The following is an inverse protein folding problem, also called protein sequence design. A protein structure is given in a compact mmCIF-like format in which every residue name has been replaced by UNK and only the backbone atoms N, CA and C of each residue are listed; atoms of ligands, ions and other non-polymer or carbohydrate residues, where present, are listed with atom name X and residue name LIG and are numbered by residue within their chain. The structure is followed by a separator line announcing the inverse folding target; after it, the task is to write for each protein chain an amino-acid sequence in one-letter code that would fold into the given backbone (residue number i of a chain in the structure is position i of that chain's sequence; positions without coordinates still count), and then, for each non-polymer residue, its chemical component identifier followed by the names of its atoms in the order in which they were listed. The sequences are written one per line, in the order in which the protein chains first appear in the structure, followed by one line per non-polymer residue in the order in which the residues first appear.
data_IF_119926808732
#
_entry.id   IF_119926808732
#
_cell.length_a   1.000
_cell.length_b   1.000
_cell.length_c   1.000
_cell.angle_alpha   90.00
_cell.angle_beta   90.00
_cell.angle_gamma   90.00
#
_symmetry.space_group_name_H-M   'P 1'
#
loop_
_entity.id
_entity.type
_entity.pdbx_description
1 polymer ?
#
# COMPACT_ATOMS: atom_id res chain seq x y z
N UNK A 1 -1.96 3.23 21.03
CA UNK A 1 -1.73 3.83 21.06
C UNK A 1 -0.67 4.61 19.51
N UNK A 2 -1.42 5.28 18.68
CA UNK A 2 -0.09 5.63 16.91
C UNK A 2 0.75 6.73 17.92
N UNK A 3 2.28 6.25 17.03
CA UNK A 3 3.24 7.13 17.72
C UNK A 3 3.21 8.60 16.95
N UNK A 4 3.56 9.88 17.47
CA UNK A 4 3.89 11.12 16.88
C UNK A 4 3.62 11.57 15.43
N UNK A 5 4.88 10.00 14.73
CA UNK A 5 5.28 9.91 13.54
C UNK A 5 5.92 8.56 13.45
N UNK A 6 5.53 8.12 12.31
CA UNK A 6 5.33 6.65 11.91
C UNK A 6 5.59 6.14 10.75
N UNK A 7 6.51 5.40 10.49
CA UNK A 7 6.81 5.10 8.55
C UNK A 7 6.64 3.41 8.51
N UNK A 8 5.99 3.58 7.98
CA UNK A 8 5.35 1.97 7.74
C UNK A 8 5.88 1.51 6.19
N UNK A 9 6.92 0.54 5.79
CA UNK A 9 7.50 0.21 4.68
C UNK A 9 6.30 -1.43 4.20
N UNK A 10 6.11 -1.12 2.90
CA UNK A 10 5.36 -2.19 2.32
C UNK A 10 6.20 -2.42 0.70
N UNK A 11 6.37 -3.09 0.78
CA UNK A 11 6.73 -3.78 -0.04
C UNK A 11 6.48 -4.76 -1.00
N UNK A 12 5.50 -4.48 -1.96
CA UNK A 12 4.72 -5.95 -3.15
C UNK A 12 5.17 -5.70 -4.26
N UNK A 13 5.85 -7.25 -4.63
CA UNK A 13 5.86 -7.54 -5.38
C UNK A 13 5.24 -7.99 -6.39
N UNK A 14 5.13 -8.55 -7.46
CA UNK A 14 4.37 -9.45 -8.83
C UNK A 14 3.95 -10.61 -7.95
N UNK A 15 5.03 -11.34 -7.96
CA UNK A 15 4.90 -12.88 -7.30
C UNK A 15 4.82 -12.72 -5.95
N UNK A 16 4.44 -11.68 -4.92
CA UNK A 16 4.05 -11.88 -3.65
C UNK A 16 2.48 -11.88 -3.38
N UNK A 17 2.24 -12.70 -2.43
CA UNK A 17 0.68 -13.67 -2.24
C UNK A 17 -0.16 -11.83 -1.85
N UNK A 18 -1.56 -11.64 -1.85
CA UNK A 18 -2.36 -10.79 -1.83
C UNK A 18 -3.71 -11.58 -1.48
N UNK A 19 -4.82 -11.03 -0.45
CA UNK A 19 -5.98 -11.36 -0.54
C UNK A 19 -6.58 -11.55 -1.51
N UNK A 20 -7.61 -13.01 -1.71
CA UNK A 20 -8.09 -13.16 -2.98
C UNK A 20 -9.62 -11.84 -2.64
N UNK A 21 -9.60 -11.71 -1.35
CA UNK A 21 -11.36 -10.65 -1.55
C UNK A 21 -10.88 -9.39 -2.25
N UNK A 22 -9.53 -8.82 -2.48
CA UNK A 22 -9.52 -7.94 -2.99
C UNK A 22 -10.06 -8.14 -4.62
N UNK A 23 -9.35 -9.11 -5.16
CA UNK A 23 -9.69 -9.53 -6.32
C UNK A 23 -11.13 -10.18 -6.36
N UNK A 24 -11.58 -10.95 -5.99
CA UNK A 24 -13.23 -10.99 -5.86
C UNK A 24 -14.02 -9.56 -5.92
N UNK A 25 -13.79 -8.67 -5.10
CA UNK A 25 -14.57 -7.32 -5.35
C UNK A 25 -14.08 -6.69 -6.48
N UNK A 26 -13.11 -6.51 -7.08
CA UNK A 26 -12.25 -6.00 -8.32
C UNK A 26 -13.45 -6.56 -9.41
N UNK A 27 -13.78 -8.08 -9.74
CA UNK A 27 -14.01 -8.64 -10.64
C UNK A 27 -15.80 -8.57 -10.91
N UNK A 28 -16.16 -8.50 -9.02
CA UNK A 28 -17.59 -8.20 -9.06
C UNK A 28 -18.06 -6.41 -9.14
N UNK A 29 -17.22 -5.50 -9.30
CA UNK A 29 -17.28 -4.40 -9.19
C UNK A 29 -17.30 -4.04 -11.10
N UNK A 30 -15.96 -4.46 -11.87
CA UNK A 30 -16.49 -4.74 -13.05
C UNK A 30 -17.45 -5.86 -13.96
N UNK A 31 -18.19 -6.84 -13.52
CA UNK A 31 -18.82 -7.02 -13.67
C UNK A 31 -20.09 -6.11 -13.75
N UNK A 32 -20.53 -5.91 -12.39
CA UNK A 32 -21.42 -4.34 -12.65
C UNK A 32 -21.34 -3.19 -13.52
N UNK A 33 -19.98 -2.71 -13.53
CA UNK A 33 -19.83 -1.08 -14.36
C UNK A 33 -19.49 -1.15 -15.76
N UNK A 34 -19.16 -2.62 -16.36
CA UNK A 34 -18.57 -2.99 -17.12
C UNK A 34 -19.40 -3.94 -18.32
N UNK A 35 -19.94 -4.98 -17.39
CA UNK A 35 -20.68 -5.88 -17.67
C UNK A 35 -19.61 -7.30 -17.37
N UNK A 36 -20.70 -8.54 -17.75
CA UNK A 36 -20.36 -9.72 -17.72
C UNK A 36 -19.44 -9.91 -18.30
N UNK A 37 -19.31 -9.71 -20.05
CA UNK A 37 -18.17 -9.99 -20.62
C UNK A 37 -16.96 -9.68 -20.87
N UNK A 38 -17.37 -8.16 -20.07
CA UNK A 38 -15.84 -7.73 -19.37
C UNK A 38 -15.12 -8.25 -18.18
N UNK A 39 -15.87 -8.60 -17.17
CA UNK A 39 -15.34 -9.77 -16.48
C UNK A 39 -15.01 -11.01 -16.91
N UNK A 40 -15.53 -11.33 -17.70
CA UNK A 40 -15.05 -13.03 -18.17
C UNK A 40 -13.45 -12.54 -18.76
N UNK A 41 -13.83 -12.21 -19.70
CA UNK A 41 -12.33 -11.54 -20.37
C UNK A 41 -11.12 -11.14 -19.49
N UNK A 42 -11.45 -10.61 -18.09
CA UNK A 42 -10.35 -10.49 -17.12
C UNK A 42 -10.18 -11.60 -16.68
N UNK A 43 -11.07 -12.67 -16.29
CA UNK A 43 -10.79 -14.20 -15.51
C UNK A 43 -9.98 -14.77 -16.65
N UNK A 44 -10.15 -14.89 -17.73
CA UNK A 44 -9.82 -16.14 -19.23
C UNK A 44 -8.08 -15.14 -18.50
N UNK A 45 -7.75 -13.81 -18.77
CA UNK A 45 -6.45 -13.36 -18.89
C UNK A 45 -5.54 -13.95 -17.95
N UNK A 46 -6.50 -13.53 -16.56
CA UNK A 46 -5.81 -13.93 -15.09
C UNK A 46 -5.83 -15.39 -14.78
N UNK A 47 -6.15 -16.19 -15.49
CA UNK A 47 -6.35 -17.67 -15.51
C UNK A 47 -7.11 -18.19 -14.51
N UNK A 48 -7.93 -17.57 -13.80
CA UNK A 48 -8.90 -17.97 -12.55
C UNK A 48 -10.15 -17.98 -13.54
N UNK A 49 -10.67 -18.89 -12.85
CA UNK A 49 -12.29 -19.00 -12.79
C UNK A 49 -13.00 -18.22 -11.34
N UNK A 50 -14.10 -17.78 -11.54
CA UNK A 50 -14.95 -17.28 -10.28
C UNK A 50 -15.09 -17.83 -9.53
N UNK A 51 -15.30 -19.35 -9.68
CA UNK A 51 -16.27 -20.34 -8.92
C UNK A 51 -14.47 -20.67 -7.51
N UNK A 52 -13.90 -20.94 -8.92
CA UNK A 52 -12.59 -21.07 -7.76
C UNK A 52 -11.94 -20.15 -7.32
N UNK A 53 -11.78 -19.03 -7.45
CA UNK A 53 -11.73 -18.00 -6.45
C UNK A 53 -12.33 -17.56 -5.22
N UNK A 54 -13.94 -18.15 -5.15
CA UNK A 54 -14.55 -18.30 -3.97
C UNK A 54 -13.74 -19.38 -2.87
N UNK A 55 -12.92 -19.79 -3.88
CA UNK A 55 -12.38 -21.00 -2.46
C UNK A 55 -10.67 -20.30 -2.27
N UNK A 56 -10.13 -19.45 -2.57
CA UNK A 56 -8.86 -18.97 -2.59
C UNK A 56 -8.65 -17.59 -1.53
N UNK A 57 -7.42 -18.06 -0.56
CA UNK A 57 -7.62 -16.79 0.54
C UNK A 57 -6.50 -16.19 -0.40
N UNK A 58 -5.40 -16.56 -0.83
CA UNK A 58 -4.47 -15.51 -1.79
C UNK A 58 -4.63 -15.44 -3.17
N UNK A 59 -4.33 -14.44 -3.84
CA UNK A 59 -4.09 -14.88 -5.37
C UNK A 59 -2.68 -13.91 -5.10
N UNK A 60 -1.92 -13.90 -6.42
CA UNK A 60 -0.83 -13.00 -6.85
C UNK A 60 -0.91 -11.42 -6.54
N UNK A 61 -0.14 -10.98 -6.42
CA UNK A 61 -0.06 -9.20 -6.88
C UNK A 61 -0.29 -8.84 -8.09
N UNK A 62 0.66 -9.27 -9.11
CA UNK A 62 0.55 -8.83 -10.72
C UNK A 62 -1.27 -9.44 -11.28
N UNK A 63 -1.78 -9.88 -10.85
CA UNK A 63 -3.59 -10.58 -11.13
C UNK A 63 -4.40 -9.32 -10.02
N UNK A 64 -3.94 -8.42 -8.97
CA UNK A 64 -5.03 -7.67 -9.00
C UNK A 64 -4.90 -6.17 -9.66
N UNK A 65 -3.43 -5.73 -9.46
CA UNK A 65 -2.93 -5.22 -10.55
C UNK A 65 -3.13 -4.96 -11.90
N UNK A 66 -2.96 -6.36 -12.68
CA UNK A 66 -3.95 -6.25 -14.02
C UNK A 66 -5.38 -5.77 -13.69
N UNK A 67 -6.29 -6.73 -12.97
CA UNK A 67 -7.58 -5.62 -12.98
C UNK A 67 -7.96 -4.75 -12.20
N UNK A 68 -7.06 -3.91 -11.36
CA UNK A 68 -7.01 -2.65 -11.52
C UNK A 68 -6.78 -1.30 -12.77
N UNK A 69 -5.38 -1.75 -12.97
CA UNK A 69 -5.03 -1.45 -14.70
C UNK A 69 -6.53 -1.47 -15.22
N UNK A 70 -7.05 -2.65 -15.72
CA UNK A 70 -8.31 -2.73 -16.55
C UNK A 70 -9.34 -1.92 -16.45
N UNK A 71 -9.80 -1.79 -15.04
CA UNK A 71 -10.67 -1.26 -14.91
C UNK A 71 -10.64 0.36 -15.16
N UNK A 72 -9.34 0.86 -14.71
CA UNK A 72 -9.14 2.45 -15.03
C UNK A 72 -8.94 2.91 -16.48
N UNK A 73 -8.50 1.90 -17.20
CA UNK A 73 -7.83 2.00 -18.77
C UNK A 73 -9.71 1.86 -19.56
N UNK A 74 -10.64 1.13 -19.25
CA UNK A 74 -11.89 1.05 -19.06
C UNK A 74 -13.18 2.05 -19.06
N UNK A 75 -12.29 2.40 -17.98
CA UNK A 75 -13.63 3.59 -17.76
C UNK A 75 -13.07 5.28 -17.93
N UNK A 76 -13.78 5.99 -18.18
CA UNK A 76 -13.73 7.56 -17.95
C UNK A 76 -14.38 8.05 -16.54
N UNK A 77 -15.26 7.59 -15.89
CA UNK A 77 -15.13 7.98 -15.02
C UNK A 77 -13.25 7.99 -13.54
N UNK A 78 -13.23 9.69 -13.41
CA UNK A 78 -12.06 9.86 -12.68
C UNK A 78 -12.07 9.47 -11.61
N UNK A 79 -13.33 8.86 -10.70
CA UNK A 79 -13.34 8.67 -9.60
C UNK A 79 -13.94 6.77 -9.19
N UNK A 80 -13.59 6.75 -10.20
CA UNK A 80 -14.15 4.97 -10.55
C UNK A 80 -13.03 4.57 -9.33
N UNK A 81 -12.35 5.10 -9.09
CA UNK A 81 -10.90 3.69 -7.72
C UNK A 81 -12.01 4.30 -6.50
N UNK A 82 -12.66 5.51 -6.41
CA UNK A 82 -13.23 5.70 -5.23
C UNK A 82 -14.67 4.81 -4.63
N UNK A 83 -15.34 4.69 -6.07
CA UNK A 83 -16.79 3.80 -6.24
C UNK A 83 -16.27 2.52 -5.56
N UNK A 84 -14.98 1.57 -6.75
CA UNK A 84 -14.59 0.26 -6.54
C UNK A 84 -14.58 0.18 -4.71
N UNK A 85 -13.75 1.37 -4.20
CA UNK A 85 -13.68 1.12 -3.12
C UNK A 85 -14.67 0.71 -1.94
N UNK A 86 -15.36 2.08 -1.83
CA UNK A 86 -17.38 2.47 -1.16
C UNK A 86 -17.77 0.76 -1.61
N UNK A 87 -17.47 0.01 -2.89
CA UNK A 87 -18.58 -0.68 -2.89
C UNK A 87 -17.98 -2.12 -1.93
N UNK A 88 -16.50 -2.19 -1.40
CA UNK A 88 -15.88 -3.37 -0.31
C UNK A 88 -17.11 -3.20 0.51
N UNK A 89 -17.37 -4.57 1.25
CA UNK A 89 -18.35 -4.79 2.34
C UNK A 89 -17.28 -5.55 3.28
N UNK A 90 -17.70 -5.13 4.52
CA UNK A 90 -16.85 -6.40 5.74
C UNK A 90 -17.31 -8.03 5.59
N UNK A 91 -18.03 -8.00 5.27
CA UNK A 91 -18.18 -9.66 4.79
C UNK A 91 -17.37 -10.39 4.22
N UNK A 92 -16.66 -8.93 3.25
CA UNK A 92 -16.40 -10.00 1.84
C UNK A 92 -14.76 -10.00 2.33
N UNK A 93 -14.50 -9.57 3.65
CA UNK A 93 -12.52 -9.64 4.09
C UNK A 93 -12.05 -10.86 4.49
N UNK A 94 -12.59 -11.48 4.47
CA UNK A 94 -11.91 -13.28 4.64
C UNK A 94 -10.97 -13.70 6.09
N UNK A 95 -9.76 -13.39 5.31
CA UNK A 95 -8.63 -13.38 6.06
C UNK A 95 -8.70 -12.34 7.11
N UNK A 96 -9.12 -11.42 6.76
CA UNK A 96 -9.27 -9.88 8.26
C UNK A 96 -10.24 -10.34 8.93
N UNK A 97 -10.99 -10.94 8.26
CA UNK A 97 -12.57 -11.08 9.76
C UNK A 97 -11.68 -11.41 10.97
N UNK A 98 -11.21 -12.28 11.10
CA UNK A 98 -10.76 -12.90 12.13
C UNK A 98 -10.08 -12.16 13.05
N UNK A 99 -9.40 -11.32 12.42
CA UNK A 99 -8.64 -10.08 13.22
C UNK A 99 -9.64 -8.56 13.61
N UNK A 100 -10.71 -8.56 12.41
CA UNK A 100 -11.23 -7.38 12.97
C UNK A 100 -12.27 -7.33 13.98
N UNK A 101 -12.78 -9.16 14.46
CA UNK A 101 -13.71 -9.21 15.33
C UNK A 101 -13.05 -9.10 16.72
N UNK A 102 -11.91 -8.95 16.89
CA UNK A 102 -11.13 -8.67 18.17
C UNK A 102 -10.78 -7.46 18.89
N UNK A 103 -10.99 -6.05 17.71
CA UNK A 103 -10.85 -5.10 17.90
C UNK A 103 -11.98 -3.96 18.16
N UNK A 104 -11.87 -3.33 19.52
CA UNK A 104 -13.07 -2.72 20.41
C UNK A 104 -13.18 -0.99 19.18
N UNK A 105 -12.31 -0.55 18.39
CA UNK A 105 -12.33 0.69 18.16
C UNK A 105 -11.67 0.87 16.87
N UNK A 106 -12.44 1.94 15.65
CA UNK A 106 -11.67 1.83 14.48
C UNK A 106 -9.88 2.41 14.54
N UNK A 107 -9.40 2.83 15.88
CA UNK A 107 -8.08 3.32 15.94
C UNK A 107 -7.32 1.93 16.19
N UNK A 108 -7.75 0.55 16.74
CA UNK A 108 -7.08 -0.43 16.78
C UNK A 108 -7.39 -1.05 15.35
N UNK A 109 -8.23 -1.28 14.81
CA UNK A 109 -8.59 -1.71 13.16
C UNK A 109 -7.31 -0.98 12.21
N UNK A 110 -7.33 0.57 12.42
CA UNK A 110 -6.03 1.64 11.84
C UNK A 110 -4.60 0.68 11.57
N UNK A 111 -4.59 0.46 13.39
CA UNK A 111 -3.28 -0.27 13.94
C UNK A 111 -3.13 -1.23 13.32
N UNK A 112 -3.56 -2.43 13.01
CA UNK A 112 -3.56 -3.81 12.44
C UNK A 112 -3.44 -3.42 11.15
N UNK A 113 -3.96 -2.43 10.30
CA UNK A 113 -4.12 -2.23 8.56
C UNK A 113 -2.77 -1.76 9.10
N UNK A 114 -2.03 -0.85 9.03
CA UNK A 114 -1.13 -0.45 8.94
C UNK A 114 0.29 -1.24 9.33
N UNK A 115 0.10 -2.23 10.17
CA UNK A 115 1.10 -3.03 10.68
C UNK A 115 1.22 -4.34 9.58
N UNK A 116 0.21 -4.57 9.33
CA UNK A 116 0.16 -6.49 8.56
C UNK A 116 -0.53 -5.94 7.10
N UNK A 117 0.44 -4.98 6.14
CA UNK A 117 -0.05 -4.62 4.99
C UNK A 117 -0.23 -5.63 3.85
N UNK A 118 0.23 -6.84 3.71
CA UNK A 118 0.55 -7.63 3.55
C UNK A 118 -0.98 -8.45 3.28
N UNK A 119 -1.73 -8.65 4.97
CA UNK A 119 -3.19 -9.07 4.79
C UNK A 119 -4.10 -7.98 4.40
N UNK A 120 -4.11 -6.54 4.37
CA UNK A 120 -5.25 -5.87 3.61
C UNK A 120 -4.83 -5.27 2.52
N UNK A 121 -3.64 -5.74 1.75
CA UNK A 121 -3.39 -5.43 0.23
C UNK A 121 -2.87 -3.97 0.18
N UNK A 122 -2.58 -3.22 0.67
CA UNK A 122 -1.44 -1.85 1.00
C UNK A 122 -0.34 -2.16 -0.73
N UNK A 123 -0.33 -1.32 -1.28
CA UNK A 123 0.93 -1.22 -2.82
C UNK A 123 2.05 0.05 -2.00
N UNK A 124 1.67 0.58 -0.79
CA UNK A 124 2.62 1.63 -0.85
C UNK A 124 3.35 1.58 0.47
N UNK A 125 4.30 2.37 1.01
CA UNK A 125 5.19 3.05 1.83
C UNK A 125 4.12 3.89 2.51
N UNK A 126 3.98 4.38 3.89
CA UNK A 126 2.95 5.01 4.69
C UNK A 126 3.40 5.67 5.57
N UNK A 127 3.22 7.08 5.47
CA UNK A 127 3.86 7.97 6.55
C UNK A 127 2.72 8.59 7.20
N UNK A 128 3.09 8.17 8.77
CA UNK A 128 1.54 8.43 9.61
C UNK A 128 2.10 9.35 10.63
N UNK A 129 1.08 10.67 10.80
CA UNK A 129 1.49 11.96 11.33
C UNK A 129 0.40 11.95 12.36
N UNK A 130 0.77 12.74 13.67
CA UNK A 130 -0.95 13.31 14.11
C UNK A 130 -0.35 14.63 14.43
N UNK A 131 -1.42 15.87 13.74
CA UNK A 131 -1.09 17.08 13.69
C UNK A 131 -2.35 17.65 13.91
N UNK A 132 -2.59 18.75 14.90
CA UNK A 132 -3.73 19.35 15.50
C UNK A 132 -4.94 18.37 15.65
N UNK A 133 -4.71 17.51 16.23
CA UNK A 133 -5.81 16.42 16.37
C UNK A 133 -6.62 15.52 15.62
N UNK A 134 -5.64 15.37 14.60
CA UNK A 134 -5.76 14.73 13.08
C UNK A 134 -4.55 13.63 12.80
N UNK A 135 -4.84 12.74 12.35
CA UNK A 135 -4.16 11.76 11.85
C UNK A 135 -4.36 12.11 10.39
N UNK A 136 -2.61 12.38 10.06
CA UNK A 136 -1.99 12.05 8.39
C UNK A 136 -1.51 11.43 7.64
N UNK A 137 -1.94 10.76 6.98
CA UNK A 137 -1.92 9.59 6.53
C UNK A 137 -1.06 9.67 5.03
N UNK A 138 0.20 9.56 4.63
CA UNK A 138 0.80 10.28 3.60
C UNK A 138 1.04 8.86 2.76
N UNK A 139 0.87 9.19 1.62
CA UNK A 139 1.75 7.82 0.74
C UNK A 139 3.22 7.99 -0.14
N UNK A 140 3.70 7.15 -0.02
CA UNK A 140 5.32 7.15 -0.56
C UNK A 140 5.49 6.36 -1.58
N UNK A 141 5.19 7.09 -3.08
CA UNK A 141 6.02 5.88 -3.87
C UNK A 141 7.44 5.77 -3.88
N UNK A 142 7.47 4.46 -3.55
CA UNK A 142 9.32 4.58 -3.65
C UNK A 142 9.31 3.22 -4.82
N UNK A 143 8.88 3.52 -5.75
CA UNK A 143 9.71 3.43 -7.18
C UNK A 143 8.38 2.25 -7.53
N UNK A 144 7.30 2.07 -7.18
CA UNK A 144 6.80 0.69 -7.69
C UNK A 144 5.54 0.69 -8.53
N UNK A 145 5.08 2.17 -7.92
CA UNK A 145 3.48 1.95 -8.99
C UNK A 145 3.76 2.99 -10.26
N UNK A 146 3.10 3.11 -11.41
CA UNK A 146 3.15 3.82 -12.34
C UNK A 146 2.39 5.02 -12.09
N UNK A 147 3.04 6.15 -11.99
CA UNK A 147 2.57 7.91 -11.43
C UNK A 147 1.25 7.87 -12.53
N UNK A 148 0.42 6.98 -13.34
CA UNK A 148 -0.40 7.21 -14.15
C UNK A 148 -1.96 5.97 -13.34
N UNK A 149 -1.00 5.49 -12.23
CA UNK A 149 -1.96 4.27 -11.40
C UNK A 149 -2.30 4.65 -10.16
N UNK A 150 -1.36 5.26 -9.87
CA UNK A 150 -1.10 6.00 -8.26
C UNK A 150 -2.46 6.59 -7.61
N UNK A 151 -2.84 7.52 -8.21
CA UNK A 151 -3.59 8.11 -7.79
C UNK A 151 -5.36 7.34 -8.26
N UNK A 152 -5.26 6.41 -8.63
CA UNK A 152 -6.44 5.54 -8.74
C UNK A 152 -6.35 4.46 -7.95
N UNK A 153 -5.45 3.78 -7.20
CA UNK A 153 -4.96 3.10 -5.92
C UNK A 153 -5.31 4.02 -4.93
N UNK A 154 -4.36 4.98 -4.78
CA UNK A 154 -5.09 6.18 -3.26
C UNK A 154 -6.52 6.30 -3.19
N UNK A 155 -7.24 6.41 -4.15
CA UNK A 155 -9.00 7.14 -3.74
C UNK A 155 -9.48 5.83 -3.66
N UNK A 156 -9.13 4.48 -4.19
CA UNK A 156 -9.33 3.08 -4.34
C UNK A 156 -9.24 3.12 -2.68
N UNK A 157 -8.13 2.88 -2.09
CA UNK A 157 -7.84 2.95 -0.58
C UNK A 157 -8.60 3.88 0.31
N UNK A 158 -8.46 4.94 -0.07
CA UNK A 158 -9.77 6.01 0.71
C UNK A 158 -11.37 5.43 0.47
N UNK A 159 -11.49 5.13 -0.58
CA UNK A 159 -13.03 4.41 -0.74
C UNK A 159 -12.90 3.42 0.24
N UNK A 160 -12.27 2.12 0.06
CA UNK A 160 -12.19 1.07 0.92
C UNK A 160 -12.35 1.21 2.14
N UNK A 161 -11.76 2.23 2.99
CA UNK A 161 -11.33 2.62 4.11
C UNK A 161 -12.91 3.36 4.78
N UNK A 162 -13.41 4.08 3.86
CA UNK A 162 -14.45 4.98 4.25
C UNK A 162 -15.58 3.58 4.80
N UNK A 163 -15.80 3.34 2.81
CA UNK A 163 -16.92 1.91 3.30
C UNK A 163 -16.92 1.12 4.09
N UNK A 164 -15.64 0.77 5.06
CA UNK A 164 -15.48 -0.23 6.01
C UNK A 164 -15.53 0.12 7.09
N UNK A 165 -14.65 0.98 7.32
CA UNK A 165 -14.95 1.96 8.51
C UNK A 165 -16.78 2.55 8.68
N UNK A 166 -17.39 3.07 8.16
CA UNK A 166 -18.64 3.29 7.99
C UNK A 166 -19.79 1.89 8.70
N UNK A 167 -19.44 0.91 7.92
CA UNK A 167 -20.40 -0.30 8.11
C UNK A 167 -19.61 -0.41 9.59
N UNK A 168 -18.32 -0.56 10.27
CA UNK A 168 -18.18 -1.30 11.23
C UNK A 168 -18.21 -0.74 12.25
N UNK A 169 -18.72 0.78 12.20
CA UNK A 169 -19.16 1.49 13.55
C UNK A 169 -20.95 1.92 13.47
N UNK A 170 -21.25 1.95 11.98
CA UNK A 170 -22.44 2.38 11.62
C UNK A 170 -22.88 3.85 12.11
N UNK A 171 -21.67 4.51 12.04
CA UNK A 171 -21.64 5.88 12.05
C UNK A 171 -20.98 6.42 10.47
N UNK A 172 -21.70 7.77 10.37
CA UNK A 172 -21.02 8.68 9.28
C UNK A 172 -19.36 8.92 9.61
N UNK A 173 -18.69 8.40 8.55
CA UNK A 173 -16.95 8.84 8.70
C UNK A 173 -16.95 9.54 7.81
N UNK A 174 -16.02 10.73 8.12
CA UNK A 174 -15.76 11.68 7.19
C UNK A 174 -14.11 11.81 7.48
N UNK A 175 -13.60 12.32 5.99
CA UNK A 175 -12.01 12.72 5.91
C UNK A 175 -12.14 14.31 6.49
N UNK A 176 -10.99 15.20 6.92
CA UNK A 176 -11.15 16.70 7.04
C UNK A 176 -10.88 17.14 5.87
N UNK A 177 -9.39 16.65 4.99
CA UNK A 177 -8.75 16.86 3.99
C UNK A 177 -8.51 15.60 3.05
N UNK A 178 -8.15 15.75 1.55
CA UNK A 178 -7.89 15.13 0.93
C UNK A 178 -6.64 15.84 0.09
N UNK A 179 -5.42 15.44 -0.07
CA UNK A 179 -4.38 16.36 -0.90
C UNK A 179 -4.23 15.19 -2.04
N UNK A 180 -4.06 15.66 -3.49
CA UNK A 180 -3.94 14.87 -4.72
C UNK A 180 -3.24 15.46 -5.84
N UNK A 181 -2.13 14.46 -6.01
CA UNK A 181 -0.83 15.22 -6.89
C UNK A 181 -1.31 15.36 -8.36
N UNK A 182 -2.66 14.95 -8.56
CA UNK A 182 -3.22 15.44 -9.89
C UNK A 182 -3.95 16.76 -10.44
N UNK A 183 -3.80 16.88 -11.41
CA UNK A 183 -4.44 18.60 -11.75
C UNK A 183 -6.19 18.52 -11.84
N UNK A 184 -6.84 19.57 -10.77
CA UNK A 184 -7.84 19.62 -10.74
C UNK A 184 -8.70 19.63 -11.59
N UNK A 185 -9.79 18.66 -10.77
CA UNK A 185 -10.91 18.46 -11.92
C UNK A 185 -12.33 18.54 -11.10
N UNK A 186 -13.64 18.24 -11.41
CA UNK A 186 -14.58 18.37 -10.59
C UNK A 186 -14.58 17.26 -9.51
N UNK A 187 -14.85 17.93 -8.50
CA UNK A 187 -14.40 17.16 -6.92
C UNK A 187 -16.15 17.11 -5.90
N UNK A 188 -16.76 17.52 -7.09
CA UNK A 188 -18.06 17.34 -5.89
C UNK A 188 -18.62 16.18 -6.02
N UNK A 189 -18.02 15.12 -6.42
CA UNK A 189 -18.81 13.44 -5.69
C UNK A 189 -17.74 13.07 -4.78
N UNK A 190 -15.70 13.45 -4.66
CA UNK A 190 -15.30 13.53 -3.61
C UNK A 190 -15.97 13.98 -2.47
N UNK A 191 -16.14 14.83 -2.33
CA UNK A 191 -16.58 16.10 -1.42
C UNK A 191 -17.70 15.45 -0.89
N UNK A 192 -18.52 14.99 -1.52
CA UNK A 192 -20.22 14.44 -0.69
C UNK A 192 -19.99 13.05 -0.11
N UNK A 193 -18.83 12.21 -1.16
CA UNK A 193 -18.49 10.94 -0.34
C UNK A 193 -17.37 10.86 0.37
N UNK A 194 -16.47 11.61 0.58
CA UNK A 194 -15.74 11.54 1.59
C UNK A 194 -15.71 12.74 2.88
N UNK A 195 -16.77 13.82 2.75
CA UNK A 195 -16.60 15.24 3.42
C UNK A 195 -15.83 15.84 3.63
N UNK A 196 -14.33 15.23 2.78
CA UNK A 196 -13.02 16.27 2.73
C UNK A 196 -13.59 17.21 2.29
N UNK A 197 -12.37 18.63 2.61
CA UNK A 197 -11.89 19.24 1.58
C UNK A 197 -10.88 18.59 0.56
N UNK A 198 -10.91 18.49 -0.48
CA UNK A 198 -9.82 18.47 -1.60
C UNK A 198 -9.22 19.38 -1.96
N UNK A 199 -7.76 19.22 -2.33
CA UNK A 199 -6.36 19.87 -2.61
C UNK A 199 -6.07 19.19 -3.93
N UNK A 200 -6.12 19.59 -4.67
CA UNK A 200 -5.58 19.32 -6.04
C UNK A 200 -3.74 20.04 -6.56
N UNK A 201 -3.00 19.43 -7.50
CA UNK A 201 -1.78 19.54 -7.76
C UNK A 201 -0.92 19.90 -6.60
N UNK A 202 -1.40 19.06 -5.54
CA UNK A 202 -0.48 18.76 -4.40
C UNK A 202 0.96 18.05 -4.60
N UNK A 203 2.04 18.14 -3.93
CA UNK A 203 3.43 17.56 -3.95
C UNK A 203 3.35 16.38 -3.82
N UNK A 204 1.84 15.50 -3.20
CA UNK A 204 2.31 14.20 -2.30
C UNK A 204 0.68 13.61 -1.84
N UNK A 205 0.02 12.97 -2.31
CA UNK A 205 -0.77 12.11 -1.72
C UNK A 205 -1.28 11.84 -0.07
N UNK A 206 -2.06 12.46 0.11
CA UNK A 206 -2.16 12.49 1.60
C UNK A 206 -3.82 12.86 1.95
N UNK A 207 -4.27 11.82 2.99
CA UNK A 207 -5.66 12.20 3.22
C UNK A 207 -5.79 12.15 5.23
N UNK A 208 -6.61 12.91 5.75
CA UNK A 208 -6.55 13.54 6.98
C UNK A 208 -7.81 13.36 7.61
N UNK A 209 -7.77 12.34 9.26
CA UNK A 209 -9.18 12.40 10.21
C UNK A 209 -9.05 12.34 10.79
N UNK A 210 -10.21 13.10 11.53
CA UNK A 210 -10.32 13.90 13.12
C UNK A 210 -9.59 12.81 14.51
N UNK A 211 -8.73 12.71 15.48
CA UNK A 211 -8.59 11.39 15.85
C UNK A 211 -9.95 11.42 16.85
N UNK A 212 -10.49 11.95 17.02
CA UNK A 212 -12.11 11.68 17.12
C UNK A 212 -12.92 10.90 17.04
N UNK A 213 -12.91 10.63 15.50
CA UNK A 213 -13.06 9.42 14.62
C UNK A 213 -12.82 7.86 14.36
N UNK A 214 -11.38 8.14 15.32
CA UNK A 214 -11.18 6.79 15.52
C UNK A 214 -11.46 6.63 16.99
N UNK A 215 -11.22 6.81 17.79
CA UNK A 215 -11.64 6.58 18.87
C UNK A 215 -13.22 5.58 18.88
N UNK A 216 -14.30 6.43 17.66
CA UNK A 216 -15.42 5.53 17.76
C UNK A 216 -15.41 3.56 17.45
N UNK A 217 -16.77 3.07 18.63
CA UNK A 217 -16.52 1.65 18.90
C UNK A 217 -17.03 1.16 17.36
N UNK A 218 -16.42 -0.27 17.77
CA UNK A 218 -17.10 -1.31 16.75
C UNK A 218 -18.25 -1.72 16.97
N UNK A 219 -19.40 -1.31 16.29
CA UNK A 219 -20.74 -1.75 16.59
C UNK A 219 -21.17 -2.80 15.32
N UNK A 220 -20.21 -3.32 14.58
CA UNK A 220 -20.65 -4.44 13.42
C UNK A 220 -20.85 -6.01 14.21
N UNK A 221 -22.07 -6.66 13.85
CA UNK A 221 -22.10 -8.25 14.08
C UNK A 221 -21.22 -8.98 13.46
N UNK A 222 -20.49 -9.37 13.63
CA UNK A 222 -19.05 -10.31 12.83
C UNK A 222 -20.04 -12.10 12.64
N UNK A 223 -20.37 -12.45 11.93
CA UNK A 223 -20.39 -14.17 11.93
C UNK A 223 -19.77 -14.96 12.79
N UNK A 224 -20.69 -15.90 13.47
CA UNK A 224 -20.25 -16.75 14.49
C UNK A 224 -19.19 -17.59 14.32
N UNK A 225 -18.92 -17.57 13.04
CA UNK A 225 -17.85 -19.04 12.81
C UNK A 225 -16.70 -18.16 12.08
N UNK A 226 -15.59 -17.77 12.44
CA UNK A 226 -14.91 -17.10 12.16
C UNK A 226 -13.41 -18.21 12.07
N UNK A 227 -13.42 -19.36 10.90
CA UNK A 227 -12.16 -20.12 10.89
C UNK A 227 -11.03 -19.72 10.87
N UNK A 228 -10.34 -19.53 12.49
CA UNK A 228 -8.85 -18.90 12.82
C UNK A 228 -7.74 -19.87 12.30
N UNK A 229 -8.26 -21.21 11.40
CA UNK A 229 -6.82 -21.32 10.66
C UNK A 229 -6.76 -20.95 9.24
N UNK A 230 -5.28 -21.18 9.39
CA UNK A 230 -4.14 -21.12 8.39
C UNK A 230 -3.55 -19.76 8.14
N UNK A 231 -2.33 -19.47 8.76
CA UNK A 231 -1.00 -18.71 8.63
C UNK A 231 -0.51 -19.33 7.52
N UNK A 232 -1.25 -18.79 6.20
CA UNK A 232 0.15 -19.39 5.32
C UNK A 232 1.22 -18.69 5.22
N UNK A 233 2.45 -19.51 5.79
CA UNK A 233 3.69 -18.63 5.34
C UNK A 233 3.71 -18.72 3.79
N UNK A 234 3.73 -17.78 3.03
CA UNK A 234 3.58 -17.43 1.67
C UNK A 234 4.69 -16.83 1.33
N UNK A 235 6.17 -16.86 1.73
CA UNK A 235 7.83 -16.41 1.62
C UNK A 235 7.88 -16.13 0.22
N UNK A 236 7.64 -15.07 -0.65
CA UNK A 236 7.29 -14.33 -1.88
C UNK A 236 8.82 -15.15 -2.43
N UNK A 237 9.69 -15.41 -3.88
CA UNK A 237 11.22 -15.27 -3.82
C UNK A 237 11.62 -14.00 -3.72
N UNK A 238 11.03 -12.60 -4.12
CA UNK A 238 11.25 -11.23 -3.77
C UNK A 238 11.75 -10.79 -2.42
N UNK A 239 10.63 -11.21 -1.50
CA UNK A 239 10.39 -11.49 -0.14
C UNK A 239 11.76 -11.78 0.51
N UNK A 240 12.10 -13.17 0.14
CA UNK A 240 13.26 -14.24 0.44
C UNK A 240 14.65 -13.03 -0.29
N UNK A 241 14.35 -12.82 -1.36
CA UNK A 241 15.91 -11.22 -1.58
C UNK A 241 15.79 -10.09 -0.97
N UNK A 242 14.66 -9.59 -0.43
CA UNK A 242 14.92 -8.41 0.04
C UNK A 242 14.75 -8.73 1.38
N UNK A 243 14.64 -9.63 2.66
CA UNK A 243 15.08 -9.88 3.95
C UNK A 243 16.48 -10.29 3.06
N UNK A 244 17.40 -10.26 2.72
CA UNK A 244 18.91 -10.94 2.35
C UNK A 244 19.16 -9.85 2.15
N UNK A 245 18.91 -8.63 1.82
CA UNK A 245 19.01 -7.44 1.01
C UNK A 245 19.73 -6.83 2.57
N UNK A 246 17.90 -6.96 3.32
CA UNK A 246 17.85 -6.33 4.69
C UNK A 246 19.13 -6.73 5.80
N UNK A 247 19.39 -8.17 5.90
CA UNK A 247 20.52 -8.54 6.67
C UNK A 247 21.86 -8.41 6.47
N UNK A 248 22.22 -7.81 5.69
CA UNK A 248 23.57 -7.88 4.39
C UNK A 248 23.60 -6.16 4.95
N UNK A 249 22.97 -5.10 5.25
CA UNK A 249 23.17 -3.77 5.27
C UNK A 249 24.28 -4.10 6.74
N UNK A 250 25.08 -3.09 6.33
CA UNK A 250 24.91 -2.14 5.53
C UNK A 250 26.10 -2.01 4.07
N UNK A 251 26.78 -3.77 4.28
CA UNK A 251 27.66 -3.73 3.23
C UNK A 251 26.82 -4.96 2.41
N UNK A 252 25.75 -3.95 1.55
CA UNK A 252 24.87 -4.66 0.20
C UNK A 252 25.63 -5.47 -0.51
N UNK A 253 25.50 -7.05 -0.86
CA UNK A 253 25.76 -7.84 -1.94
C UNK A 253 26.22 -7.58 -2.50
N UNK A 254 27.11 -7.82 -3.77
CA UNK A 254 27.12 -7.68 -5.10
C UNK A 254 25.86 -8.63 -5.50
N UNK A 255 25.19 -8.59 -6.97
CA UNK A 255 24.49 -9.27 -7.25
C UNK A 255 24.90 -10.79 -7.71
N UNK A 256 26.12 -10.95 -7.58
CA UNK A 256 26.76 -12.51 -8.12
C UNK A 256 26.95 -13.46 -6.64
N UNK A 257 27.52 -12.50 -5.70
CA UNK A 257 26.85 -13.30 -3.84
C UNK A 257 25.63 -13.21 -3.39
N UNK A 258 24.99 -12.39 -4.03
CA UNK A 258 23.40 -12.90 -3.87
C UNK A 258 22.58 -13.78 -4.45
N UNK A 259 23.17 -13.76 -5.51
CA UNK A 259 23.12 -15.22 -6.20
C UNK A 259 23.33 -16.67 -5.88
N UNK A 260 25.00 -16.75 -4.90
CA UNK A 260 25.11 -17.52 -4.84
C UNK A 260 24.60 -17.71 -3.07
N UNK A 261 24.03 -16.65 -2.31
CA UNK A 261 23.74 -16.59 -1.14
C UNK A 261 22.42 -17.56 -1.29
N UNK A 262 21.52 -17.57 -2.56
CA UNK A 262 20.51 -17.80 -2.56
C UNK A 262 20.71 -18.89 -3.27
N UNK A 263 21.63 -19.85 -3.61
CA UNK A 263 21.78 -21.01 -4.40
C UNK A 263 21.47 -21.07 -5.97
N UNK A 264 21.47 -20.12 -6.39
CA UNK A 264 21.35 -19.66 -7.50
C UNK A 264 22.88 -19.26 -8.71
N UNK A 265 22.83 -19.63 -9.86
CA UNK A 265 23.69 -18.94 -10.73
C UNK A 265 23.08 -17.46 -11.09
N UNK A 266 24.16 -16.51 -11.11
CA UNK A 266 23.76 -14.91 -11.25
C UNK A 266 23.35 -14.71 -12.76
N UNK A 267 22.90 -15.19 -13.63
CA UNK A 267 22.42 -15.62 -14.89
C UNK A 267 20.62 -15.91 -14.23
N UNK A 268 20.19 -17.39 -13.53
CA UNK A 268 19.26 -17.34 -12.94
C UNK A 268 18.61 -16.58 -12.30
N UNK A 269 19.12 -16.12 -10.96
CA UNK A 269 18.86 -14.87 -10.82
C UNK A 269 18.26 -13.44 -11.49
N UNK A 270 19.13 -13.39 -12.19
CA UNK A 270 18.46 -12.04 -13.00
C UNK A 270 17.21 -12.23 -13.66
N UNK A 271 17.40 -13.61 -14.46
CA UNK A 271 16.64 -13.80 -15.41
C UNK A 271 14.88 -14.00 -14.37
N UNK A 272 15.08 -14.85 -13.28
CA UNK A 272 14.08 -14.99 -12.70
C UNK A 272 13.35 -13.34 -12.07
N UNK A 273 14.05 -12.99 -11.57
CA UNK A 273 14.13 -10.98 -10.92
C UNK A 273 13.16 -10.43 -12.28
N UNK A 274 13.88 -10.37 -13.63
CA UNK A 274 13.44 -9.61 -14.44
C UNK A 274 11.63 -10.64 -14.49
N UNK A 275 11.40 -12.11 -14.78
CA UNK A 275 10.37 -12.01 -14.66
C UNK A 275 9.16 -11.90 -14.11
N UNK A 276 9.50 -11.25 -12.70
CA UNK A 276 8.89 -10.95 -11.85
C UNK A 276 8.69 -9.45 -12.01
N UNK A 277 9.23 -8.86 -13.11
CA UNK A 277 8.69 -7.22 -13.39
C UNK A 277 10.16 -6.21 -12.16
N UNK A 278 10.99 -7.48 -11.67
CA UNK A 278 12.09 -6.36 -11.03
C UNK A 278 13.68 -6.62 -11.48
N UNK A 279 14.65 -6.18 -11.06
CA UNK A 279 15.88 -6.40 -10.59
C UNK A 279 16.71 -6.37 -9.33
N UNK A 280 17.66 -6.98 -9.27
CA UNK A 280 18.72 -6.56 -8.25
C UNK A 280 18.65 -4.94 -7.65
N UNK A 281 19.28 -4.45 -8.34
CA UNK A 281 19.53 -3.12 -8.18
C UNK A 281 18.57 -2.14 -7.99
N UNK A 282 16.88 -2.87 -8.22
CA UNK A 282 15.43 -2.10 -8.10
C UNK A 282 14.99 -2.13 -6.61
N UNK A 283 16.00 -3.41 -6.34
CA UNK A 283 15.41 -4.25 -4.39
C UNK A 283 16.34 -3.13 -4.33
N UNK A 284 17.63 -3.42 -4.19
CA UNK A 284 18.62 -2.67 -3.36
C UNK A 284 18.11 -1.23 -3.19
N UNK A 285 17.71 -0.58 -3.94
CA UNK A 285 17.45 0.88 -3.96
C UNK A 285 16.01 0.87 -3.36
N UNK A 286 15.34 0.35 -3.33
CA UNK A 286 13.97 0.51 -2.44
C UNK A 286 14.28 0.05 -1.22
N UNK A 287 14.92 -0.98 -0.61
CA UNK A 287 15.70 -0.85 0.87
C UNK A 287 16.66 -0.11 1.56
N UNK A 288 16.87 0.80 0.41
CA UNK A 288 18.23 1.63 1.02
C UNK A 288 17.35 3.27 0.64
N UNK A 289 16.39 3.07 0.31
CA UNK A 289 15.28 4.32 0.40
C UNK A 289 14.07 4.43 1.66
N UNK A 290 13.36 3.40 1.93
CA UNK A 290 13.23 3.03 2.76
C UNK A 290 13.85 2.92 4.58
N UNK A 291 14.80 2.64 4.52
CA UNK A 291 15.78 2.70 5.52
C UNK A 291 16.73 3.87 6.13
N UNK A 292 16.63 4.97 4.61
CA UNK A 292 17.08 6.19 4.70
C UNK A 292 16.28 7.11 4.98
N UNK A 293 14.69 6.94 4.98
CA UNK A 293 13.44 7.65 5.78
C UNK A 293 13.47 7.00 6.87
N UNK A 294 13.42 5.97 7.44
CA UNK A 294 13.57 5.13 8.51
C UNK A 294 14.21 6.22 9.44
N UNK A 295 15.51 6.23 8.74
CA UNK A 295 16.89 7.37 9.77
C UNK A 295 17.31 8.52 10.06
N UNK A 296 16.19 9.09 8.78
CA UNK A 296 15.93 10.58 8.84
C UNK A 296 14.49 10.78 9.60
N UNK A 297 13.45 10.13 9.62
CA UNK A 297 12.60 9.99 10.75
C UNK A 297 12.71 10.18 11.62
N UNK A 298 13.41 9.21 12.59
CA UNK A 298 14.09 9.33 13.74
C UNK A 298 14.85 10.21 14.63
N UNK A 299 15.68 11.38 13.14
CA UNK A 299 15.91 12.20 13.77
C UNK A 299 17.15 12.21 15.29
N UNK A 300 17.78 11.31 15.34
CA UNK A 300 18.86 11.01 15.77
C UNK A 300 20.57 11.19 15.28
N UNK A 301 20.66 11.14 13.99
CA UNK A 301 21.41 11.63 13.23
C UNK A 301 21.26 12.64 12.08
N UNK A 302 22.85 13.16 12.05
CA UNK A 302 22.67 14.15 10.86
C UNK A 302 22.31 13.47 9.87
N UNK A 303 22.46 14.22 8.64
CA UNK A 303 22.06 13.45 7.07
C UNK A 303 23.31 12.94 6.31
N UNK A 304 24.57 13.92 7.12
CA UNK A 304 25.72 13.40 6.69
C UNK A 304 26.01 12.02 7.12
N UNK A 305 25.78 11.43 8.75
CA UNK A 305 25.62 10.62 9.40
C UNK A 305 24.81 9.24 8.61
N UNK A 306 23.92 9.71 8.06
CA UNK A 306 22.40 9.16 7.65
C UNK A 306 23.20 8.63 6.29
N UNK A 307 24.22 9.37 5.69
CA UNK A 307 24.80 8.97 4.17
C UNK A 307 26.04 7.92 4.59
N UNK A 308 26.72 8.15 5.49
CA UNK A 308 27.90 7.47 5.93
C UNK A 308 26.89 5.89 6.63
N UNK A 309 26.56 5.48 7.15
CA UNK A 309 25.26 4.37 7.63
C UNK A 309 25.12 3.90 6.32
N UNK A 310 24.94 4.58 5.27
CA UNK A 310 24.44 4.32 4.40
C UNK A 310 25.12 3.84 2.87
N UNK A 311 26.29 3.46 3.69
CA UNK A 311 27.68 3.63 2.53
C UNK A 311 27.95 4.26 1.48
N UNK A 312 27.50 5.53 1.49
CA UNK A 312 27.95 6.55 0.69
C UNK A 312 29.16 7.77 1.11
N UNK A 313 30.20 7.40 0.61
CA UNK A 313 31.59 8.30 0.58
C UNK A 313 31.41 9.82 0.88
N UNK A 314 30.23 10.32 0.27
CA UNK A 314 29.92 11.50 -0.09
C UNK A 314 28.14 12.01 -0.54
N UNK A 315 28.22 12.82 0.73
CA UNK A 315 26.58 13.44 1.35
C UNK A 315 26.35 14.19 -0.30
N UNK A 316 26.11 14.28 -0.60
CA UNK A 316 26.03 15.24 -2.26
C UNK A 316 25.44 14.18 -3.12
N UNK A 317 26.02 12.98 -3.04
CA UNK A 317 26.05 11.78 -4.12
C UNK A 317 24.47 10.84 -3.34
N UNK A 318 24.81 10.96 -1.72
CA UNK A 318 23.23 10.62 -1.15
C UNK A 318 22.26 10.90 -1.21
N UNK A 319 22.30 12.68 -1.13
CA UNK A 319 21.03 13.65 -1.57
C UNK A 319 20.99 13.58 -2.88
N UNK A 320 21.69 13.32 -3.72
CA UNK A 320 21.18 12.89 -5.47
C UNK A 320 20.42 11.47 -5.51
N UNK A 321 20.97 10.08 -5.13
CA UNK A 321 20.69 8.92 -4.98
C UNK A 321 19.03 8.87 -4.35
N UNK A 322 19.01 9.63 -3.00
CA UNK A 322 17.92 9.86 -2.26
C UNK A 322 16.67 10.69 -3.20
N UNK A 323 17.22 11.84 -4.07
CA UNK A 323 16.07 12.34 -4.64
C UNK A 323 15.45 11.42 -5.59
N UNK A 324 16.45 10.94 -6.47
CA UNK A 324 16.19 9.92 -7.57
C UNK A 324 15.17 9.27 -7.27
N UNK A 325 15.31 8.44 -6.11
CA UNK A 325 13.97 7.13 -5.08
C UNK A 325 12.83 7.98 -4.97
N UNK A 326 12.59 8.98 -4.49
CA UNK A 326 11.80 9.36 -3.69
C UNK A 326 10.85 10.58 -4.70
N UNK A 327 11.70 11.44 -5.47
CA UNK A 327 11.48 12.95 -6.26
C UNK A 327 11.88 14.12 -4.85
N UNK A 328 11.98 13.45 -3.54
CA UNK A 328 11.80 14.87 -2.63
C UNK A 328 13.15 14.60 -1.90
N UNK A 329 14.23 15.67 -1.47
CA UNK A 329 15.23 15.93 -1.07
C UNK A 329 15.23 15.03 0.37
N UNK A 330 16.56 14.59 1.05
CA UNK A 330 16.37 14.35 2.50
C UNK A 330 15.62 15.39 3.80
N UNK A 331 16.14 16.54 3.75
CA UNK A 331 15.34 17.51 4.51
C UNK A 331 14.02 18.20 4.59
N UNK A 332 13.76 17.66 2.75
CA UNK A 332 11.87 17.10 2.73
C UNK A 332 11.63 16.21 4.15
N UNK A 333 11.73 15.39 4.67
CA UNK A 333 11.29 14.13 5.59
C UNK A 333 12.08 14.99 7.04
N UNK A 334 13.13 15.71 6.72
CA UNK A 334 13.43 16.35 8.34
C UNK A 334 12.89 16.99 9.04
N UNK A 335 12.35 18.09 8.02
CA UNK A 335 11.20 19.19 8.16
C UNK A 335 9.42 18.44 9.28
N UNK A 336 9.29 17.26 8.53
CA UNK A 336 8.14 16.51 9.25
C UNK A 336 8.60 15.99 10.23
N UNK A 337 9.67 15.73 11.13
CA UNK A 337 10.10 16.51 11.97
C UNK A 337 9.64 17.50 12.92
N UNK A 338 9.95 18.56 12.71
CA UNK A 338 10.16 20.03 13.48
C UNK A 338 8.59 20.56 13.28
N UNK A 339 7.31 19.67 12.86
CA UNK A 339 6.07 20.46 13.15
C UNK A 339 5.48 19.57 14.31
#
# INVERSE_FOLDING_TARGET
MLARVDYKTNLMVGDQTYPAFELRNILDFIGLELGTSAQQLVCQHLGVGRLELGHCQFVYVWQVEYAMVYLQTQSADPDIGTRLGLSYRVDSLDVLLPHLSRFDSLEECLQFVVNHPQLVGSFTDTLLRIEDEKLCVRWLNTGRIEPAQYGFQFLHSIGSLLGLARELTGQPIELVQIFLAEPARNEAFLTRVTGAQIHFNAEYYEWRIALSQLALPINYTFPFHIDTANQVDHGSFIDTVLNAIRESFPEVLNLDDMAAKLHMSARSFRRKLAQLGSSYQRLVDQVRCQRAIGLILANELSIGAIAETMGYSDVSHFRQSFKHWIGHPPGYFSRLNSL
#
